data_IF_654998911948
#
_entry.id   IF_654998911948
#
_cell.length_a   1.000
_cell.length_b   1.000
_cell.length_c   1.000
_cell.angle_alpha   90.00
_cell.angle_beta   90.00
_cell.angle_gamma   90.00
#
_symmetry.space_group_name_H-M   'P 1'
#
loop_
_entity.id
_entity.type
_entity.pdbx_description
1 polymer ?
#
# COMPACT_ATOMS: atom_id res chain seq x y z
N UNK A 1 -9.41 25.14 8.43
CA UNK A 1 -10.55 25.67 9.36
C UNK A 1 -10.49 24.30 10.61
N UNK A 2 -10.65 24.51 11.61
CA UNK A 2 -11.22 23.87 12.35
C UNK A 2 -12.09 22.59 11.36
N UNK A 3 -13.23 22.61 11.29
CA UNK A 3 -14.48 22.08 10.62
C UNK A 3 -13.85 20.99 9.61
N UNK A 4 -12.84 21.49 8.81
CA UNK A 4 -12.46 20.52 8.01
C UNK A 4 -10.93 19.90 8.35
N UNK A 5 -10.25 20.20 9.49
CA UNK A 5 -10.03 18.72 10.34
C UNK A 5 -10.92 17.82 11.20
N UNK A 6 -11.93 18.19 11.57
CA UNK A 6 -12.63 17.21 11.53
C UNK A 6 -13.44 16.51 10.77
N UNK A 7 -13.73 17.09 9.87
CA UNK A 7 -14.61 16.10 8.71
C UNK A 7 -13.31 15.31 8.22
N UNK A 8 -11.99 15.88 7.74
CA UNK A 8 -10.64 14.75 7.22
C UNK A 8 -11.06 13.82 8.63
N UNK A 9 -10.84 13.81 9.60
CA UNK A 9 -10.52 13.10 11.33
C UNK A 9 -11.60 11.89 10.76
N UNK A 10 -12.77 12.46 10.64
CA UNK A 10 -13.93 11.57 10.42
C UNK A 10 -14.05 10.45 9.60
N UNK A 11 -13.74 11.09 7.99
CA UNK A 11 -13.24 10.36 7.05
C UNK A 11 -12.31 9.71 6.80
N UNK A 12 -11.24 9.53 7.70
CA UNK A 12 -9.91 8.59 7.97
C UNK A 12 -10.46 7.63 8.81
N UNK A 13 -10.93 7.97 9.67
CA UNK A 13 -11.72 7.00 10.83
C UNK A 13 -12.79 6.10 9.90
N UNK A 14 -13.52 6.64 9.43
CA UNK A 14 -14.37 5.93 8.62
C UNK A 14 -13.70 4.54 7.48
N UNK A 15 -12.61 5.48 7.08
CA UNK A 15 -11.93 4.61 5.68
C UNK A 15 -11.10 3.35 6.48
N UNK A 16 -10.27 3.48 7.77
CA UNK A 16 -10.02 3.27 8.82
C UNK A 16 -10.51 1.75 8.85
N UNK A 17 -12.04 2.30 9.32
CA UNK A 17 -12.74 1.42 9.97
C UNK A 17 -13.28 0.42 8.92
N UNK A 18 -13.75 0.93 7.90
CA UNK A 18 -14.08 -0.69 6.27
C UNK A 18 -12.81 -1.04 6.19
N UNK A 19 -11.57 -0.82 5.91
CA UNK A 19 -10.29 -1.58 5.68
C UNK A 19 -10.12 -2.39 6.86
N UNK A 20 -10.37 -2.24 7.97
CA UNK A 20 -9.99 -2.85 9.30
C UNK A 20 -11.55 -4.05 9.23
N UNK A 21 -12.84 -3.56 8.79
CA UNK A 21 -13.75 -4.84 8.70
C UNK A 21 -13.55 -5.76 7.28
N UNK A 22 -13.24 -5.37 6.30
CA UNK A 22 -12.36 -6.50 5.28
C UNK A 22 -11.58 -7.29 5.78
N UNK A 23 -10.13 -7.11 6.36
CA UNK A 23 -9.67 -8.07 6.74
C UNK A 23 -10.21 -9.01 8.27
N UNK A 24 -10.64 -8.10 8.81
CA UNK A 24 -11.44 -8.97 9.86
C UNK A 24 -12.41 -10.55 9.62
N UNK A 25 -13.22 -9.79 8.16
CA UNK A 25 -13.82 -10.55 7.62
C UNK A 25 -13.48 -12.00 6.67
N UNK A 26 -12.02 -11.39 6.24
CA UNK A 26 -11.14 -12.75 5.82
C UNK A 26 -10.35 -13.79 6.42
N UNK A 27 -9.59 -12.81 7.90
CA UNK A 27 -9.13 -13.98 8.95
C UNK A 27 -10.40 -14.67 9.59
N UNK A 28 -11.77 -14.20 9.69
CA UNK A 28 -12.90 -14.37 9.89
C UNK A 28 -13.12 -14.19 11.95
N UNK A 29 -12.63 -12.98 11.88
CA UNK A 29 -12.68 -12.53 13.51
C UNK A 29 -13.63 -11.60 13.99
N UNK A 30 -13.83 -11.34 14.85
CA UNK A 30 -14.58 -9.96 15.54
C UNK A 30 -13.72 -9.04 15.64
N UNK A 31 -14.31 -7.55 15.30
CA UNK A 31 -13.67 -6.51 15.07
C UNK A 31 -13.51 -6.30 16.87
N UNK A 32 -12.17 -5.14 16.77
CA UNK A 32 -11.86 -4.94 17.99
C UNK A 32 -12.91 -3.55 18.81
N UNK A 33 -12.72 -4.00 20.35
CA UNK A 33 -13.25 -3.00 20.50
C UNK A 33 -13.00 -1.27 20.63
N UNK A 34 -13.84 0.05 20.26
CA UNK A 34 -13.78 1.07 19.78
C UNK A 34 -12.49 1.76 20.29
N UNK A 35 -11.64 1.57 21.82
CA UNK A 35 -10.50 1.88 22.11
C UNK A 35 -9.63 1.32 21.81
N UNK A 36 -9.49 0.06 21.65
CA UNK A 36 -8.44 -0.58 20.75
C UNK A 36 -8.25 0.16 19.50
N UNK A 37 -9.24 0.00 18.49
CA UNK A 37 -8.98 0.65 17.32
C UNK A 37 -8.72 2.18 17.18
N UNK A 38 -8.93 2.67 18.08
CA UNK A 38 -8.70 4.16 18.12
C UNK A 38 -6.99 4.01 18.24
N UNK A 39 -6.59 3.71 19.42
CA UNK A 39 -5.29 3.10 19.33
C UNK A 39 -4.25 3.01 18.10
N UNK A 40 -4.63 1.85 17.45
CA UNK A 40 -4.06 1.08 16.49
C UNK A 40 -4.30 2.66 15.05
N UNK A 41 -5.44 3.17 15.13
CA UNK A 41 -5.53 4.25 14.01
C UNK A 41 -4.82 4.94 14.14
N UNK A 42 -4.82 5.81 15.78
CA UNK A 42 -3.97 7.12 16.12
C UNK A 42 -2.45 6.50 15.89
N UNK A 43 -1.84 5.29 16.28
CA UNK A 43 -0.76 4.66 15.46
C UNK A 43 -0.49 4.56 14.18
N UNK A 44 -1.37 4.32 13.26
CA UNK A 44 -1.10 4.16 11.93
C UNK A 44 -0.88 5.72 11.13
N UNK A 45 -2.16 6.19 12.08
CA UNK A 45 -1.60 7.85 11.55
C UNK A 45 -0.68 8.72 11.62
N UNK A 46 0.16 8.24 12.85
CA UNK A 46 1.29 8.83 13.25
C UNK A 46 2.43 8.52 13.29
N UNK A 47 2.60 7.15 12.76
CA UNK A 47 3.57 6.07 11.33
C UNK A 47 3.69 6.42 10.47
N UNK A 48 2.70 6.71 9.78
CA UNK A 48 2.47 7.55 8.25
C UNK A 48 3.52 8.53 8.00
N UNK A 49 3.55 9.82 8.33
CA UNK A 49 4.41 10.90 7.72
C UNK A 49 5.90 10.39 7.83
N UNK A 50 6.16 9.53 8.96
CA UNK A 50 7.36 9.08 8.85
C UNK A 50 7.42 7.95 8.00
N UNK A 51 7.03 7.42 7.18
CA UNK A 51 6.87 6.03 5.81
C UNK A 51 6.70 7.54 4.90
N UNK A 52 6.05 8.54 4.69
CA UNK A 52 6.10 9.41 3.32
C UNK A 52 7.06 10.36 3.43
N UNK A 53 7.64 10.44 4.62
CA UNK A 53 9.23 11.23 5.18
C UNK A 53 10.24 10.35 4.51
N UNK A 54 10.40 9.52 4.83
CA UNK A 54 11.41 8.28 4.46
C UNK A 54 11.30 7.67 3.02
N UNK A 55 10.39 7.95 2.55
CA UNK A 55 10.23 7.80 1.23
C UNK A 55 10.71 9.57 0.22
N UNK A 56 10.17 10.26 0.72
CA UNK A 56 10.45 11.44 0.22
C UNK A 56 12.00 11.68 0.32
N UNK A 57 12.74 10.99 1.50
CA UNK A 57 14.37 11.53 1.39
C UNK A 57 15.16 10.26 0.97
N UNK A 58 14.49 9.57 0.46
CA UNK A 58 15.06 8.56 -0.74
C UNK A 58 14.86 9.09 -1.63
N UNK A 59 13.79 10.00 -2.27
CA UNK A 59 13.80 10.65 -3.95
C UNK A 59 14.57 11.73 -3.27
N UNK A 60 14.64 12.31 -2.63
CA UNK A 60 15.43 13.25 -2.68
C UNK A 60 17.16 12.90 -2.68
N UNK A 61 17.83 11.73 -1.91
CA UNK A 61 18.80 11.22 -2.41
C UNK A 61 18.80 11.01 -3.87
N UNK A 62 17.85 10.04 -4.49
CA UNK A 62 18.02 9.99 -5.80
C UNK A 62 17.94 11.18 -6.34
N UNK A 63 17.75 12.31 -6.02
CA UNK A 63 17.75 13.21 -7.10
C UNK A 63 18.85 13.99 -7.02
N UNK A 64 19.80 14.08 -5.66
CA UNK A 64 20.91 14.56 -4.85
C UNK A 64 21.78 13.27 -6.08
N UNK A 65 21.96 12.15 -5.79
CA UNK A 65 22.81 11.34 -6.63
C UNK A 65 22.81 11.80 -8.05
N UNK A 66 21.65 12.31 -8.55
CA UNK A 66 21.65 12.67 -10.07
C UNK A 66 21.87 13.86 -10.95
N UNK A 67 22.23 14.39 -9.78
CA UNK A 67 23.33 15.48 -9.87
C UNK A 67 24.94 15.22 -9.90
N UNK A 68 25.34 14.21 -9.97
CA UNK A 68 26.67 14.31 -10.08
C UNK A 68 27.43 14.44 -8.95
N UNK A 69 27.12 14.38 -7.20
CA UNK A 69 27.63 14.61 -6.59
C UNK A 69 28.32 13.40 -6.19
N UNK A 70 27.97 11.99 -6.59
CA UNK A 70 29.30 10.84 -6.73
C UNK A 70 29.13 10.40 -8.03
N UNK A 71 30.23 9.62 -7.68
CA UNK A 71 30.78 8.94 -8.90
C UNK A 71 30.01 7.65 -9.40
N UNK A 72 28.83 7.31 -9.10
CA UNK A 72 28.08 6.19 -9.24
C UNK A 72 27.81 5.82 -10.50
N UNK A 73 27.59 4.37 -11.30
CA UNK A 73 27.69 4.42 -12.50
C UNK A 73 25.45 4.59 -12.41
N UNK A 74 25.10 5.11 -13.24
CA UNK A 74 23.56 5.31 -13.17
C UNK A 74 22.82 3.86 -13.12
N UNK A 75 23.20 3.06 -14.21
CA UNK A 75 22.67 1.92 -13.46
C UNK A 75 22.65 0.87 -12.19
N UNK A 76 23.35 1.48 -11.30
CA UNK A 76 23.31 0.97 -10.23
C UNK A 76 22.54 1.49 -9.36
N UNK A 77 22.45 3.09 -9.23
CA UNK A 77 21.69 3.91 -8.57
C UNK A 77 20.29 3.46 -9.19
N UNK A 78 20.11 3.13 -10.26
CA UNK A 78 18.39 2.90 -10.65
C UNK A 78 18.18 1.14 -9.81
N UNK A 79 19.00 0.57 -9.56
CA UNK A 79 18.82 -0.63 -9.70
C UNK A 79 18.54 -0.72 -7.74
N UNK A 80 19.43 0.91 -7.25
CA UNK A 80 19.45 0.39 -5.32
C UNK A 80 18.00 1.24 -5.38
N UNK A 81 17.90 2.50 -5.95
CA UNK A 81 16.83 3.24 -5.43
C UNK A 81 15.09 2.01 -5.86
N UNK A 82 15.38 1.23 -6.76
CA UNK A 82 14.36 0.19 -6.88
C UNK A 82 14.06 -0.90 -5.78
N UNK A 83 15.10 -1.08 -5.50
CA UNK A 83 15.24 -1.76 -4.13
C UNK A 83 14.90 -1.93 -2.95
N UNK A 84 15.29 -0.21 -2.76
CA UNK A 84 14.97 0.41 -1.38
C UNK A 84 13.20 0.68 -1.74
N UNK A 85 13.08 1.05 -2.51
CA UNK A 85 11.24 1.48 -2.99
C UNK A 85 10.40 0.32 -2.89
N UNK A 86 10.95 -1.16 -3.56
CA UNK A 86 10.49 -2.04 -3.12
C UNK A 86 10.20 -2.89 -2.01
N UNK A 87 11.66 -2.99 -1.47
CA UNK A 87 11.74 -3.55 0.12
C UNK A 87 10.78 -2.88 0.62
N UNK A 88 10.53 -1.24 0.84
CA UNK A 88 9.78 -0.68 1.61
C UNK A 88 8.10 -1.07 1.33
N UNK A 89 7.92 -0.96 0.25
CA UNK A 89 6.50 -1.18 -0.28
C UNK A 89 6.36 -2.71 0.21
N UNK A 90 7.15 -3.78 0.92
CA UNK A 90 7.05 -5.05 0.94
C UNK A 90 6.86 -5.01 2.62
N UNK A 91 7.35 -4.56 3.45
CA UNK A 91 7.67 -3.89 4.39
C UNK A 91 6.40 -3.16 4.69
N UNK A 92 5.79 -2.26 4.18
CA UNK A 92 4.32 -1.39 4.02
C UNK A 92 3.03 -3.09 4.23
N UNK A 93 3.21 -4.12 2.92
CA UNK A 93 2.55 -4.95 3.15
C UNK A 93 2.49 -5.95 4.13
N UNK A 94 3.76 -6.16 4.49
CA UNK A 94 3.89 -7.29 5.70
C UNK A 94 3.33 -6.67 7.03
N UNK A 95 3.62 -5.47 7.14
CA UNK A 95 3.23 -4.41 8.43
C UNK A 95 1.31 -4.55 8.22
N UNK A 96 0.93 -4.17 7.58
CA UNK A 96 -0.39 -3.96 6.92
C UNK A 96 -1.04 -5.35 7.13
N UNK A 97 -0.42 -6.96 7.20
CA UNK A 97 -1.13 -7.99 7.25
C UNK A 97 -1.06 -8.30 8.44
N UNK A 98 -0.11 -7.97 8.57
CA UNK A 98 0.11 -8.46 10.91
C UNK A 98 -0.43 -7.40 11.43
N UNK A 99 -0.60 -6.09 11.53
CA UNK A 99 -1.19 -5.21 12.12
C UNK A 99 -3.01 -4.88 12.28
N UNK A 100 -3.14 -5.02 10.96
CA UNK A 100 -4.35 -4.32 10.77
C UNK A 100 -5.59 -5.67 11.55
N UNK A 101 -5.47 -7.05 11.11
CA UNK A 101 -6.53 -7.96 11.31
C UNK A 101 -6.74 -7.63 12.89
N UNK A 102 -7.43 -8.32 13.78
CA UNK A 102 -8.01 -8.50 15.04
C UNK A 102 -7.73 -9.91 15.30
N UNK A 103 -6.35 -10.76 14.79
CA UNK A 103 -5.69 -11.79 14.91
C UNK A 103 -4.34 -12.21 14.86
N UNK A 104 -4.36 -13.48 15.96
CA UNK A 104 -2.77 -13.86 15.96
C UNK A 104 -2.03 -14.05 14.63
N UNK A 105 -1.84 -13.11 13.76
CA UNK A 105 -1.28 -13.41 12.56
C UNK A 105 0.34 -13.65 13.04
N UNK A 106 0.93 -14.62 12.20
CA UNK A 106 2.74 -15.62 12.47
C UNK A 106 3.46 -14.16 11.64
N UNK A 107 4.22 -13.91 11.70
CA UNK A 107 5.41 -13.05 10.87
C UNK A 107 5.78 -13.89 9.75
N UNK A 108 5.58 -15.39 10.00
CA UNK A 108 6.06 -15.76 8.23
C UNK A 108 4.38 -15.79 7.56
N UNK A 109 3.11 -15.63 8.00
CA UNK A 109 2.18 -15.51 7.22
C UNK A 109 2.29 -14.13 6.70
N UNK A 110 2.80 -12.97 7.20
CA UNK A 110 2.44 -11.40 7.15
C UNK A 110 3.18 -11.38 6.36
N UNK A 111 4.64 -12.17 6.13
CA UNK A 111 5.78 -11.72 5.20
C UNK A 111 5.18 -12.72 4.03
N UNK A 112 5.01 -13.71 3.92
CA UNK A 112 4.72 -14.19 2.60
C UNK A 112 3.35 -13.65 1.63
N UNK A 113 2.04 -12.81 2.82
CA UNK A 113 1.20 -12.02 1.62
C UNK A 113 1.64 -10.92 1.48
N UNK A 114 2.96 -10.23 2.25
CA UNK A 114 3.25 -8.87 1.76
C UNK A 114 4.45 -9.27 0.93
N UNK A 115 5.06 -9.73 0.60
CA UNK A 115 5.91 -10.33 -0.83
C UNK A 115 5.23 -10.91 -1.84
N UNK A 116 3.95 -11.60 -1.62
CA UNK A 116 3.13 -12.30 -2.83
C UNK A 116 2.41 -10.62 -3.39
N UNK A 117 1.99 -9.76 -2.22
CA UNK A 117 1.47 -8.26 -2.58
C UNK A 117 2.60 -7.31 -3.51
N UNK A 118 3.57 -7.64 -2.64
CA UNK A 118 4.54 -6.36 -3.41
C UNK A 118 5.18 -6.52 -4.81
N UNK A 119 4.97 -8.13 -5.17
CA UNK A 119 5.10 -8.47 -6.29
C UNK A 119 4.09 -8.74 -7.16
N UNK A 120 2.64 -8.45 -6.94
CA UNK A 120 1.49 -8.24 -7.52
C UNK A 120 1.33 -6.92 -8.11
N UNK A 121 1.58 -5.92 -7.01
CA UNK A 121 1.74 -4.54 -6.77
C UNK A 121 2.12 -4.05 -7.91
N UNK A 122 3.76 -4.49 -8.01
CA UNK A 122 4.96 -4.30 -9.04
C UNK A 122 4.34 -4.52 -10.26
N UNK A 123 3.79 -5.86 -10.38
CA UNK A 123 3.26 -6.31 -11.63
C UNK A 123 2.32 -5.57 -12.60
N UNK A 124 1.18 -4.98 -11.18
CA UNK A 124 0.06 -4.28 -11.80
C UNK A 124 0.15 -2.56 -12.07
N UNK A 125 1.20 -1.94 -11.80
CA UNK A 125 2.09 -0.73 -11.65
C UNK A 125 2.72 -0.96 -13.58
N UNK A 126 3.22 -1.98 -13.75
CA UNK A 126 3.73 -2.15 -14.69
C UNK A 126 3.01 -2.31 -16.37
N UNK A 127 1.93 -3.18 -15.57
CA UNK A 127 0.88 -3.49 -16.87
C UNK A 127 0.30 -1.78 -16.80
N UNK A 128 -0.42 -0.83 -16.02
CA UNK A 128 -1.04 -0.04 -15.93
C UNK A 128 0.06 0.67 -16.90
N UNK A 129 1.14 0.78 -16.30
CA UNK A 129 1.98 1.98 -17.26
C UNK A 129 1.79 2.30 -18.67
N UNK A 130 2.01 0.72 -19.18
CA UNK A 130 2.34 -0.09 -20.56
C UNK A 130 0.65 0.54 -20.86
N UNK A 131 -0.44 -0.17 -20.58
CA UNK A 131 -1.55 0.63 -21.14
C UNK A 131 -1.91 2.39 -20.78
N UNK A 132 -1.56 2.87 -19.73
CA UNK A 132 -1.23 4.68 -20.07
C UNK A 132 -1.15 5.03 -21.10
N UNK A 133 0.68 4.07 -21.76
CA UNK A 133 1.64 4.69 -23.03
C UNK A 133 0.47 4.16 -23.99
N UNK A 134 0.12 3.14 -24.12
CA UNK A 134 -0.54 2.69 -25.21
C UNK A 134 -1.96 3.68 -25.72
N UNK A 135 -2.80 4.18 -24.48
CA UNK A 135 -3.98 4.60 -24.56
C UNK A 135 -4.12 6.10 -25.10
N UNK A 136 -3.83 6.03 -26.60
CA UNK A 136 -3.84 7.55 -26.95
C UNK A 136 -5.23 7.82 -27.67
N UNK A 137 -5.92 6.85 -27.55
CA UNK A 137 -6.95 6.95 -28.51
C UNK A 137 -8.22 7.41 -26.77
N UNK A 138 -7.78 7.19 -25.92
CA UNK A 138 -8.44 7.29 -24.34
C UNK A 138 -7.99 9.33 -24.53
N UNK A 139 -7.58 8.90 -24.72
CA UNK A 139 -6.52 10.90 -24.66
C UNK A 139 -7.20 11.61 -25.22
N UNK A 140 -7.40 11.10 -27.09
CA UNK A 140 -8.50 12.15 -27.48
C UNK A 140 -9.96 11.97 -27.58
N UNK A 141 -10.21 11.20 -26.97
CA UNK A 141 -11.43 11.00 -27.15
C UNK A 141 -12.15 11.78 -25.29
N UNK A 142 -12.00 11.10 -24.56
CA UNK A 142 -12.33 11.96 -23.22
C UNK A 142 -11.17 13.10 -22.89
N UNK A 143 -9.77 13.24 -23.36
CA UNK A 143 -9.11 14.79 -22.83
C UNK A 143 -8.63 14.66 -22.09
N UNK A 144 -9.03 15.52 -20.65
CA UNK A 144 -8.52 15.47 -19.22
C UNK A 144 -9.57 14.91 -18.56
N UNK A 145 -10.79 14.32 -19.00
CA UNK A 145 -11.82 13.50 -18.08
C UNK A 145 -11.47 11.84 -18.22
N UNK A 146 -10.66 11.65 -18.99
CA UNK A 146 -9.59 10.12 -18.86
C UNK A 146 -9.18 10.00 -17.31
N UNK A 147 -8.85 11.14 -16.87
CA UNK A 147 -7.74 10.80 -15.78
C UNK A 147 -8.74 10.06 -14.47
N UNK A 148 -10.24 10.38 -14.49
CA UNK A 148 -10.89 10.19 -13.97
C UNK A 148 -11.63 8.59 -13.66
N UNK A 149 -11.90 7.81 -14.49
CA UNK A 149 -12.03 6.50 -14.90
C UNK A 149 -10.85 5.53 -14.68
N UNK A 150 -10.03 5.88 -15.28
CA UNK A 150 -8.76 5.30 -14.96
C UNK A 150 -7.74 5.16 -13.75
N UNK A 151 -8.14 6.23 -13.05
CA UNK A 151 -7.77 6.09 -11.70
C UNK A 151 -8.69 5.37 -10.97
N UNK A 152 -10.05 5.05 -10.99
CA UNK A 152 -10.67 4.60 -10.28
C UNK A 152 -10.39 2.98 -10.45
N UNK A 153 -10.26 3.03 -11.74
CA UNK A 153 -9.64 1.37 -12.53
C UNK A 153 -8.36 0.98 -11.79
N UNK A 154 -7.51 1.38 -11.41
CA UNK A 154 -6.36 1.58 -11.16
C UNK A 154 -6.40 1.00 -9.37
N UNK A 155 -7.67 1.76 -8.80
CA UNK A 155 -8.07 2.22 -7.29
C UNK A 155 -8.57 0.63 -6.93
N UNK A 156 -9.51 0.01 -8.05
CA UNK A 156 -9.88 -1.11 -7.86
C UNK A 156 -9.11 -2.12 -8.04
N UNK A 157 -7.95 -1.92 -8.79
CA UNK A 157 -6.90 -3.30 -9.33
C UNK A 157 -5.76 -3.40 -7.79
N UNK A 158 -5.95 -1.96 -7.29
CA UNK A 158 -4.95 -2.13 -5.94
C UNK A 158 -5.53 -2.49 -4.83
N UNK A 159 -7.02 -2.70 -4.66
CA UNK A 159 -7.52 -3.03 -3.50
C UNK A 159 -8.04 -4.81 -3.74
N UNK A 160 -8.18 -5.20 -4.87
CA UNK A 160 -7.78 -6.67 -5.11
C UNK A 160 -6.39 -7.24 -4.81
N UNK A 161 -5.15 -6.49 -5.03
CA UNK A 161 -4.25 -7.00 -4.52
C UNK A 161 -3.58 -6.88 -3.18
N UNK A 162 -3.93 -6.08 -2.46
CA UNK A 162 -4.40 -5.94 -0.83
C UNK A 162 -5.18 -7.08 -0.61
N UNK A 163 -6.93 -7.39 -0.92
CA UNK A 163 -7.54 -7.85 -0.45
C UNK A 163 -6.73 -9.70 -0.67
N UNK A 164 -5.92 -10.15 -2.19
CA UNK A 164 -5.63 -10.94 -2.27
C UNK A 164 -4.42 -11.15 -1.59
N UNK A 165 -3.51 -10.66 -1.25
CA UNK A 165 -2.32 -10.26 -0.28
C UNK A 165 -2.58 -10.98 1.13
N UNK A 166 -3.69 -9.90 1.33
CA UNK A 166 -4.77 -10.58 2.83
C UNK A 166 -4.83 -12.19 3.08
N UNK A 167 -5.59 -11.99 2.00
CA UNK A 167 -6.24 -13.97 1.95
C UNK A 167 -4.82 -14.95 1.86
N UNK A 168 -3.85 -14.80 1.24
CA UNK A 168 -2.94 -15.65 1.68
C UNK A 168 -1.89 -15.72 2.50
N UNK A 169 -1.79 -14.53 3.44
CA UNK A 169 -1.24 -14.50 4.44
C UNK A 169 -2.50 -15.61 5.87
N UNK A 170 -3.58 -14.95 5.19
CA UNK A 170 -4.78 -15.46 6.28
C UNK A 170 -5.09 -16.96 6.14
N UNK A 171 -4.72 -17.32 4.88
CA UNK A 171 -4.01 -19.43 4.39
C UNK A 171 -3.36 -19.93 5.34
N UNK A 172 -2.48 -19.05 4.68
CA UNK A 172 -1.07 -19.61 5.79
C UNK A 172 -0.64 -19.36 7.21
N UNK A 173 -1.64 -18.41 7.86
CA UNK A 173 -1.78 -17.91 9.02
C UNK A 173 -2.86 -19.05 9.72
N UNK A 174 -3.50 -19.91 8.98
CA UNK A 174 -4.80 -21.14 9.63
C UNK A 174 -3.84 -22.25 9.81
N UNK A 175 -3.65 -23.10 11.37
CA UNK A 175 -3.24 -24.12 10.91
C UNK A 175 -4.37 -25.13 10.12
N UNK A 176 -3.64 -26.40 9.27
CA UNK A 176 -4.56 -26.89 8.45
C UNK A 176 -5.24 -27.36 9.87
N UNK A 177 -6.51 -27.65 9.42
CA UNK A 177 -7.33 -28.71 10.11
C UNK A 177 -7.29 -30.08 9.88
N UNK A 178 -6.79 -30.57 10.58
CA UNK A 178 -6.53 -32.01 10.62
C UNK A 178 -7.79 -32.74 11.16
#
# INVERSE_FOLDING_TARGET
TLAGIVVLGVTAFLLMNTIERAFNHLWQVKPRPLLARLRLYAFVMAVWPFVLGAVAGAMSLAVTTSLGLFDEPIWFRRVALKAVAVTLLGLFFSFLYYAVPNAEVSRRAALTGGIFATLAFSAMQKIFELFLVSSAMLKSIYGAFAVFPVFLVWLHFSWAVVLFGGLLAASVSRPAKR
#
